data_IF_797151873052
#
_entry.id   IF_797151873052
#
_cell.length_a   1.000
_cell.length_b   1.000
_cell.length_c   1.000
_cell.angle_alpha   90.00
_cell.angle_beta   90.00
_cell.angle_gamma   90.00
#
_symmetry.space_group_name_H-M   'P 1'
#
loop_
_entity.id
_entity.type
_entity.pdbx_description
1 polymer ?
#
# COMPACT_ATOMS: atom_id res chain seq x y z
N UNK A 1 10.66 -48.18 13.76
CA UNK A 1 9.56 -47.74 13.92
C UNK A 1 10.35 -46.25 14.26
N UNK A 2 10.24 -45.04 13.68
CA UNK A 2 11.24 -44.15 14.22
C UNK A 2 10.21 -43.02 14.24
N UNK A 3 9.82 -42.64 15.07
CA UNK A 3 9.16 -41.61 15.67
C UNK A 3 9.36 -39.49 14.91
N UNK A 4 8.19 -39.17 14.23
CA UNK A 4 8.60 -38.18 13.65
C UNK A 4 9.01 -36.95 14.89
N UNK A 5 10.50 -36.04 14.39
CA UNK A 5 10.28 -35.50 15.54
C UNK A 5 9.88 -33.73 15.43
N UNK A 6 10.04 -33.15 16.45
CA UNK A 6 9.31 -31.93 16.74
C UNK A 6 9.67 -30.56 15.65
N UNK A 7 8.60 -30.37 15.65
CA UNK A 7 7.69 -29.42 15.09
C UNK A 7 9.12 -28.14 15.04
N UNK A 8 9.73 -27.58 13.79
CA UNK A 8 10.51 -26.78 13.66
C UNK A 8 9.68 -25.41 14.48
N UNK A 9 10.23 -25.26 15.41
CA UNK A 9 9.80 -22.98 15.21
C UNK A 9 9.88 -22.37 14.40
N UNK A 10 9.03 -21.82 13.97
CA UNK A 10 8.85 -20.61 13.55
C UNK A 10 9.34 -19.49 14.42
N UNK A 11 10.94 -19.19 13.46
CA UNK A 11 11.82 -18.21 14.22
C UNK A 11 11.21 -16.99 14.00
N UNK A 12 11.39 -16.08 15.26
CA UNK A 12 11.27 -14.77 15.88
C UNK A 12 11.00 -13.97 14.78
N UNK A 13 9.64 -13.63 14.30
CA UNK A 13 10.04 -12.45 13.34
C UNK A 13 10.75 -11.00 13.92
N UNK A 14 12.09 -10.67 13.02
CA UNK A 14 13.10 -9.66 13.02
C UNK A 14 12.12 -8.48 14.01
N UNK A 15 12.30 -7.77 15.09
CA UNK A 15 11.91 -6.43 15.17
C UNK A 15 12.19 -5.24 13.88
N UNK A 16 11.00 -4.84 13.94
CA UNK A 16 10.94 -3.96 12.93
C UNK A 16 11.91 -2.81 12.66
N UNK A 17 12.82 -2.58 11.75
CA UNK A 17 14.14 -1.46 11.73
C UNK A 17 13.67 -0.43 11.75
N UNK A 18 13.01 0.31 12.34
CA UNK A 18 12.71 1.34 12.81
C UNK A 18 14.09 1.87 13.55
N UNK A 19 15.41 1.51 13.99
CA UNK A 19 16.27 2.33 14.87
C UNK A 19 17.57 2.59 13.84
N UNK A 20 17.35 4.04 13.33
CA UNK A 20 18.11 4.45 12.87
C UNK A 20 18.35 6.32 12.29
N UNK A 21 18.72 6.96 13.42
CA UNK A 21 18.60 8.51 13.08
C UNK A 21 19.20 9.01 11.37
N UNK A 22 18.41 9.46 10.85
CA UNK A 22 19.14 10.30 9.88
C UNK A 22 17.41 10.64 8.81
N UNK A 23 16.79 9.73 8.92
CA UNK A 23 15.19 9.77 8.24
C UNK A 23 14.17 9.75 9.10
N UNK A 24 14.55 9.94 10.58
CA UNK A 24 13.60 9.34 11.75
C UNK A 24 12.50 10.76 11.77
N UNK A 25 13.00 11.78 11.30
CA UNK A 25 11.88 13.27 11.51
C UNK A 25 10.91 13.25 10.51
N UNK A 26 11.43 12.24 9.24
CA UNK A 26 10.17 12.13 8.05
C UNK A 26 9.48 10.75 7.86
N UNK A 27 7.81 10.96 8.65
CA UNK A 27 7.44 10.01 9.11
C UNK A 27 6.90 9.25 7.64
N UNK A 28 7.34 9.94 6.46
CA UNK A 28 6.31 9.94 5.30
C UNK A 28 7.47 9.00 4.16
N UNK A 29 8.54 8.47 4.54
CA UNK A 29 10.21 7.81 4.35
C UNK A 29 9.90 6.67 4.68
N UNK A 30 9.52 6.64 6.21
CA UNK A 30 8.79 5.42 6.80
C UNK A 30 7.94 4.92 6.36
N UNK A 31 6.90 5.15 5.95
CA UNK A 31 5.67 4.79 5.29
C UNK A 31 4.93 4.67 4.37
N UNK A 32 5.70 5.60 3.14
CA UNK A 32 4.95 5.82 2.00
C UNK A 32 3.32 6.11 1.89
N UNK A 33 2.47 6.11 2.56
CA UNK A 33 1.18 5.69 2.53
C UNK A 33 0.77 6.84 1.21
N UNK A 34 1.24 7.92 0.99
CA UNK A 34 0.36 8.73 0.44
C UNK A 34 0.72 8.76 -1.11
N UNK A 35 1.79 7.80 -1.17
CA UNK A 35 2.21 7.28 -2.64
C UNK A 35 1.32 5.98 -2.85
N UNK A 36 0.81 5.43 -2.35
CA UNK A 36 0.15 4.55 -2.77
C UNK A 36 -1.68 4.70 -3.32
N UNK A 37 -1.78 5.36 -4.72
CA UNK A 37 -2.60 5.90 -5.09
C UNK A 37 -3.16 5.42 -6.28
N UNK A 38 -4.39 5.90 -6.57
CA UNK A 38 -4.98 5.80 -8.34
C UNK A 38 -4.79 6.42 -9.27
N UNK A 39 -4.02 6.04 -10.40
CA UNK A 39 -3.80 6.69 -11.32
C UNK A 39 -4.45 8.28 -11.59
N UNK A 40 -3.77 9.34 -11.90
CA UNK A 40 -4.14 10.71 -12.06
C UNK A 40 -4.81 11.23 -11.06
N UNK A 41 -4.19 11.29 -9.36
CA UNK A 41 -4.88 11.66 -8.21
C UNK A 41 -3.74 12.31 -7.32
N UNK A 42 -2.19 12.14 -7.79
CA UNK A 42 -1.51 12.95 -7.35
C UNK A 42 -0.85 14.10 -8.12
N UNK A 43 -1.93 15.26 -7.54
CA UNK A 43 -1.93 16.18 -8.91
C UNK A 43 -0.76 17.15 -8.68
N UNK A 44 -0.37 17.41 -10.18
CA UNK A 44 0.75 18.42 -10.45
C UNK A 44 0.39 19.53 -10.95
N UNK A 45 0.50 20.66 -10.44
CA UNK A 45 -0.05 22.37 -10.44
C UNK A 45 1.27 23.00 -11.82
N UNK A 46 0.34 23.93 -12.77
CA UNK A 46 1.39 24.41 -13.23
C UNK A 46 2.72 25.42 -12.64
N UNK A 47 2.60 25.93 -11.55
CA UNK A 47 3.40 26.41 -11.09
C UNK A 47 4.98 25.46 -10.87
N UNK A 48 4.26 24.06 -10.15
CA UNK A 48 5.32 23.11 -10.21
C UNK A 48 6.03 22.87 -11.25
N UNK A 49 5.42 22.45 -12.54
CA UNK A 49 6.09 22.39 -13.91
C UNK A 49 6.77 23.69 -14.38
N UNK A 50 6.46 24.94 -13.96
CA UNK A 50 7.37 25.90 -14.04
C UNK A 50 8.39 25.65 -13.34
N UNK A 51 8.71 25.43 -12.45
CA UNK A 51 9.40 25.70 -11.17
C UNK A 51 10.61 24.79 -11.94
N UNK A 52 10.22 23.16 -12.18
CA UNK A 52 10.97 22.22 -12.53
C UNK A 52 11.83 22.60 -13.97
N UNK A 53 11.17 23.17 -14.90
CA UNK A 53 11.62 23.56 -16.22
C UNK A 53 12.70 24.51 -15.96
N UNK A 54 12.63 25.75 -14.86
CA UNK A 54 13.53 26.27 -14.16
C UNK A 54 14.78 25.60 -13.68
N UNK A 55 14.66 24.80 -12.68
CA UNK A 55 15.85 24.45 -12.60
C UNK A 55 16.21 22.88 -13.21
N UNK A 56 15.97 22.97 -14.42
CA UNK A 56 16.42 22.08 -15.22
C UNK A 56 15.99 20.72 -15.26
N UNK A 57 15.03 20.90 -13.85
CA UNK A 57 14.21 19.50 -13.96
C UNK A 57 13.23 18.89 -14.80
N UNK A 58 13.47 18.96 -16.20
CA UNK A 58 12.57 18.20 -17.46
C UNK A 58 12.03 17.38 -17.45
N UNK A 59 13.32 15.77 -17.12
CA UNK A 59 12.72 14.69 -16.59
C UNK A 59 11.43 14.65 -16.02
N UNK A 60 11.26 15.40 -15.25
CA UNK A 60 10.03 15.73 -14.19
C UNK A 60 8.75 15.41 -14.74
N UNK A 61 8.65 16.64 -15.47
CA UNK A 61 7.71 17.03 -16.55
C UNK A 61 7.52 16.02 -17.10
N UNK A 62 8.43 15.23 -18.23
CA UNK A 62 8.08 14.28 -18.90
C UNK A 62 7.84 13.29 -18.82
N UNK A 63 7.73 12.54 -17.73
CA UNK A 63 7.10 11.34 -16.72
C UNK A 63 5.97 12.30 -15.99
N UNK A 64 5.06 13.22 -16.20
CA UNK A 64 3.74 13.34 -16.17
C UNK A 64 2.52 12.77 -17.11
N UNK A 65 1.45 11.93 -16.72
CA UNK A 65 0.23 11.59 -17.09
C UNK A 65 -0.62 12.74 -17.03
N UNK A 66 -1.58 12.81 -17.53
CA UNK A 66 -2.76 13.28 -17.57
C UNK A 66 -3.69 12.78 -16.19
N UNK A 67 -4.11 13.80 -15.68
CA UNK A 67 -4.62 13.70 -13.73
C UNK A 67 -6.18 14.44 -13.99
N UNK A 68 -7.25 14.60 -12.69
CA UNK A 68 -8.35 14.66 -13.13
C UNK A 68 -8.01 16.42 -13.47
N UNK A 69 -9.27 16.58 -13.50
CA UNK A 69 -9.90 18.14 -13.35
C UNK A 69 -8.67 19.03 -14.33
N UNK A 70 -8.42 18.38 -15.51
CA UNK A 70 -7.17 18.71 -16.48
C UNK A 70 -6.30 19.47 -15.79
N UNK A 71 -6.08 19.22 -14.80
CA UNK A 71 -4.21 19.33 -14.41
C UNK A 71 -3.38 17.74 -14.56
N UNK A 72 -2.26 17.98 -14.50
CA UNK A 72 -1.20 16.82 -14.70
C UNK A 72 -0.96 15.91 -13.53
N UNK A 73 -0.38 14.76 -13.40
CA UNK A 73 -0.28 13.94 -12.07
C UNK A 73 0.95 13.23 -12.34
N UNK A 74 1.37 12.59 -11.16
CA UNK A 74 2.16 12.00 -11.37
C UNK A 74 1.53 10.61 -11.79
N UNK A 75 2.40 9.65 -12.27
CA UNK A 75 2.44 8.13 -12.94
C UNK A 75 2.18 7.48 -11.75
N UNK A 76 1.36 6.47 -11.73
CA UNK A 76 1.01 5.06 -10.80
C UNK A 76 1.67 3.96 -11.88
N UNK A 77 2.71 3.40 -11.00
CA UNK A 77 3.07 1.99 -11.54
C UNK A 77 1.91 0.79 -11.63
N UNK A 78 2.38 -0.43 -12.14
CA UNK A 78 1.20 -1.59 -11.62
C UNK A 78 1.21 -1.71 -10.14
N UNK A 79 2.08 -1.64 -9.55
CA UNK A 79 2.38 -1.86 -8.20
C UNK A 79 1.60 -1.02 -7.05
N UNK A 80 1.04 -0.15 -7.75
CA UNK A 80 -0.21 0.99 -7.23
C UNK A 80 0.84 1.91 -6.57
N UNK A 81 1.88 2.21 -6.84
CA UNK A 81 2.83 2.87 -6.41
C UNK A 81 2.99 4.42 -7.02
N UNK A 82 3.14 5.36 -6.68
CA UNK A 82 4.20 6.58 -7.68
C UNK A 82 5.07 6.23 -8.21
N UNK A 83 5.83 6.16 -9.58
CA UNK A 83 6.70 5.91 -10.23
C UNK A 83 8.12 6.26 -9.77
N UNK A 84 8.17 7.23 -8.75
CA UNK A 84 9.39 7.83 -7.92
C UNK A 84 9.27 7.65 -6.46
N UNK A 85 8.59 6.43 -6.41
CA UNK A 85 8.55 5.72 -4.68
C UNK A 85 9.68 4.08 -4.94
N UNK A 86 10.20 4.33 -3.89
CA UNK A 86 11.62 3.21 -3.90
C UNK A 86 12.61 3.20 -4.49
N UNK A 87 13.83 3.74 -3.43
CA UNK A 87 15.38 3.17 -3.99
C UNK A 87 15.90 1.55 -3.33
N UNK A 88 16.85 1.27 -4.10
CA UNK A 88 17.08 0.05 -3.91
C UNK A 88 17.42 0.28 -2.41
N UNK A 89 17.20 -0.97 -1.46
CA UNK A 89 17.20 -0.79 -0.15
C UNK A 89 16.07 0.18 0.84
N UNK A 90 15.77 0.92 -0.01
CA UNK A 90 14.65 2.04 0.98
C UNK A 90 13.61 1.95 0.17
N UNK A 91 12.69 1.25 0.18
CA UNK A 91 11.37 1.07 -0.50
C UNK A 91 10.24 2.02 -0.24
N UNK A 92 10.42 3.06 0.87
CA UNK A 92 9.25 4.17 1.12
C UNK A 92 10.33 5.62 0.32
N UNK A 93 11.52 5.45 0.02
CA UNK A 93 12.14 6.47 0.16
C UNK A 93 11.71 6.89 -1.69
N UNK A 94 11.78 8.50 -1.91
CA UNK A 94 11.11 9.34 -2.58
C UNK A 94 12.15 9.28 -3.72
N UNK A 95 12.83 9.03 -4.98
CA UNK A 95 13.82 9.68 -5.85
C UNK A 95 13.56 11.15 -6.04
N UNK A 96 12.90 11.99 -6.04
CA UNK A 96 12.42 13.40 -6.24
C UNK A 96 12.28 13.93 -4.83
N UNK A 97 12.74 13.31 -3.51
CA UNK A 97 12.02 14.34 -2.30
C UNK A 97 12.72 15.76 -2.26
N UNK A 98 13.65 15.82 -2.78
CA UNK A 98 13.83 17.64 -2.80
C UNK A 98 13.27 18.32 -3.96
N UNK A 99 12.31 17.67 -5.11
CA UNK A 99 12.31 18.17 -6.15
C UNK A 99 10.72 18.24 -6.02
N UNK A 100 10.19 17.75 -4.89
CA UNK A 100 8.33 17.37 -4.66
C UNK A 100 7.53 18.21 -5.24
N UNK A 101 6.62 18.22 -6.02
CA UNK A 101 5.77 19.13 -6.31
C UNK A 101 4.57 19.17 -4.91
N UNK A 102 3.84 20.84 -5.04
CA UNK A 102 3.39 21.37 -3.97
C UNK A 102 2.62 20.62 -3.00
N UNK A 103 1.89 19.78 -3.82
CA UNK A 103 1.00 18.77 -3.21
C UNK A 103 1.52 17.26 -1.99
N UNK A 104 2.63 17.15 -2.47
CA UNK A 104 3.50 16.51 -1.71
C UNK A 104 4.34 16.87 -0.67
N UNK A 105 5.11 18.43 -0.88
CA UNK A 105 5.64 19.26 0.13
C UNK A 105 5.10 20.29 0.96
N UNK A 106 3.66 20.23 0.69
CA UNK A 106 2.54 20.78 1.44
C UNK A 106 1.60 19.70 2.46
N UNK A 107 2.09 18.85 2.05
CA UNK A 107 1.45 17.64 3.11
C UNK A 107 1.96 17.51 4.18
N UNK A 108 1.39 17.22 5.31
CA UNK A 108 1.41 17.53 6.60
C UNK A 108 1.62 16.19 7.10
N UNK A 109 2.84 15.17 7.39
CA UNK A 109 2.82 14.10 7.88
C UNK A 109 1.78 13.92 9.33
N UNK A 110 0.99 13.05 9.84
CA UNK A 110 0.39 13.20 11.05
C UNK A 110 -1.33 13.77 10.75
N UNK A 111 -1.41 14.51 9.73
CA UNK A 111 -2.91 15.12 9.48
C UNK A 111 -4.03 13.91 9.13
N UNK A 112 -5.08 14.28 9.54
CA UNK A 112 -6.08 13.47 9.59
C UNK A 112 -6.33 12.82 7.69
N UNK A 113 -5.79 13.43 6.89
CA UNK A 113 -5.69 13.32 5.26
C UNK A 113 -4.56 12.26 5.40
N UNK A 114 -3.26 12.25 6.16
CA UNK A 114 -2.44 11.75 6.02
C UNK A 114 -2.68 10.03 6.91
N UNK A 115 -3.44 9.70 7.82
CA UNK A 115 -4.31 8.85 8.79
C UNK A 115 -5.28 8.08 7.82
N UNK A 116 -5.71 8.70 7.59
CA UNK A 116 -6.56 7.96 5.68
C UNK A 116 -5.87 7.23 5.20
N UNK A 117 -4.78 7.80 4.86
CA UNK A 117 -4.14 7.23 3.56
C UNK A 117 -3.20 5.87 4.23
N UNK A 118 -2.98 6.19 4.88
CA UNK A 118 -2.39 4.52 5.97
C UNK A 118 -3.24 3.94 6.10
N UNK A 119 -4.55 4.39 6.51
CA UNK A 119 -5.84 3.09 6.77
C UNK A 119 -6.21 2.27 5.30
N UNK A 120 -5.82 3.16 3.99
CA UNK A 120 -6.67 3.16 3.35
C UNK A 120 -5.41 1.83 2.11
N UNK A 121 -4.05 2.48 2.83
CA UNK A 121 -3.10 1.57 2.17
C UNK A 121 -3.00 0.29 2.96
N UNK A 122 -3.22 0.04 4.37
CA UNK A 122 -3.61 -1.25 5.32
C UNK A 122 -4.81 -1.90 4.76
N UNK A 123 -5.99 -0.83 4.25
CA UNK A 123 -7.34 -1.84 3.72
C UNK A 123 -6.71 -2.66 2.27
N UNK A 124 -6.07 -1.81 1.52
CA UNK A 124 -4.99 -2.39 0.32
C UNK A 124 -4.39 -3.35 0.45
N UNK A 125 -3.61 -3.76 0.96
CA UNK A 125 -2.95 -4.57 1.61
C UNK A 125 -3.06 -5.57 1.70
N UNK A 126 -3.93 -5.57 3.20
CA UNK A 126 -5.47 -6.44 3.53
C UNK A 126 -5.88 -7.60 2.60
N UNK A 127 -6.42 -6.50 1.34
CA UNK A 127 -7.62 -6.90 0.88
C UNK A 127 -6.22 -7.72 -0.60
N UNK A 128 -5.05 -7.23 -0.73
CA UNK A 128 -4.15 -8.11 -2.01
C UNK A 128 -3.63 -9.68 -1.51
N UNK A 129 -3.14 -9.51 0.15
CA UNK A 129 -2.88 -10.66 1.05
C UNK A 129 -3.99 -11.94 1.16
N UNK A 130 -5.03 -11.74 1.79
CA UNK A 130 -6.59 -12.41 1.46
C UNK A 130 -6.86 -12.89 -0.34
N UNK A 131 -6.53 -12.58 -1.21
CA UNK A 131 -6.53 -12.56 -2.82
C UNK A 131 -5.72 -13.51 -3.22
N UNK A 132 -4.51 -13.27 -2.48
CA UNK A 132 -3.45 -14.24 -2.81
C UNK A 132 -3.55 -15.49 -1.83
N UNK A 133 -4.16 -15.49 -0.73
CA UNK A 133 -4.46 -16.43 -0.04
C UNK A 133 -5.52 -17.12 -0.65
N UNK A 134 -6.64 -17.02 -1.17
CA UNK A 134 -7.53 -17.30 -2.09
C UNK A 134 -7.05 -18.15 -3.26
N UNK A 135 -6.45 -17.46 -4.26
CA UNK A 135 -5.62 -17.97 -5.07
C UNK A 135 -4.18 -19.32 -4.89
N UNK A 136 -4.08 -19.30 -3.63
CA UNK A 136 -3.02 -20.62 -3.20
C UNK A 136 -3.79 -21.23 -2.86
N UNK A 137 -4.91 -21.18 -2.29
CA UNK A 137 -5.40 -22.29 -1.77
C UNK A 137 -6.96 -22.99 -3.03
N UNK A 138 -6.66 -22.06 -4.05
CA UNK A 138 -7.66 -22.82 -5.26
C UNK A 138 -6.14 -23.49 -6.36
N UNK A 139 -5.52 -22.93 -6.41
CA UNK A 139 -3.79 -23.49 -6.88
C UNK A 139 -3.63 -24.84 -6.22
N UNK A 140 -3.90 -24.88 -5.07
CA UNK A 140 -3.33 -26.22 -4.38
C UNK A 140 -4.31 -27.43 -4.41
N UNK A 141 -5.23 -27.39 -4.76
CA UNK A 141 -6.65 -28.29 -4.71
C UNK A 141 -7.08 -28.75 -6.08
N UNK A 142 -6.49 -28.43 -7.39
CA UNK A 142 -6.84 -28.44 -8.86
C UNK A 142 -8.30 -28.61 -8.79
N UNK A 143 -9.18 -27.59 -7.70
CA UNK A 143 -10.34 -28.52 -7.72
C UNK A 143 -11.09 -26.98 -8.63
N UNK A 144 -12.43 -26.91 -9.49
CA UNK A 144 -12.84 -25.64 -10.06
C UNK A 144 -14.04 -25.21 -9.21
N UNK A 145 -14.48 -24.05 -9.65
CA UNK A 145 -14.79 -22.93 -8.76
C UNK A 145 -16.51 -23.25 -8.08
N UNK A 146 -16.86 -24.42 -8.06
CA UNK A 146 -17.93 -25.03 -7.18
C UNK A 146 -18.04 -25.30 -6.03
N UNK A 147 -16.70 -25.26 -5.41
CA UNK A 147 -16.83 -25.70 -4.08
C UNK A 147 -16.92 -24.61 -2.94
N UNK A 148 -16.58 -23.06 -2.98
CA UNK A 148 -16.94 -22.15 -2.36
C UNK A 148 -18.42 -22.43 -2.23
N UNK A 149 -19.15 -22.43 -2.81
CA UNK A 149 -20.21 -22.42 -2.72
C UNK A 149 -21.03 -23.38 -1.33
N UNK A 150 -20.18 -24.35 -0.99
CA UNK A 150 -20.67 -25.54 -0.14
C UNK A 150 -20.31 -25.75 1.70
N UNK A 151 -18.35 -24.60 1.41
CA UNK A 151 -18.38 -24.13 3.06
C UNK A 151 -18.78 -22.44 2.90
N UNK A 152 -19.47 -22.14 3.42
CA UNK A 152 -20.29 -20.97 3.87
C UNK A 152 -18.74 -20.33 4.74
N UNK A 153 -18.80 -18.95 4.56
CA UNK A 153 -18.15 -17.78 4.76
C UNK A 153 -17.04 -18.75 6.18
N UNK A 154 -18.09 -19.01 7.48
CA UNK A 154 -17.70 -20.08 8.37
C UNK A 154 -16.90 -20.70 8.36
N UNK A 155 -16.78 -21.64 7.34
CA UNK A 155 -15.87 -22.61 7.11
C UNK A 155 -14.76 -22.18 7.14
N UNK A 156 -13.93 -20.92 6.75
CA UNK A 156 -12.96 -20.74 5.98
C UNK A 156 -12.10 -19.49 7.07
N UNK A 157 -13.22 -19.13 8.13
CA UNK A 157 -12.80 -18.50 9.47
C UNK A 157 -12.23 -19.24 10.01
N UNK A 158 -12.93 -20.62 10.54
CA UNK A 158 -12.49 -21.35 11.39
C UNK A 158 -11.53 -22.09 11.07
N UNK A 159 -10.56 -22.90 9.43
CA UNK A 159 -9.86 -23.27 9.07
C UNK A 159 -8.59 -22.54 9.57
N UNK A 160 -8.69 -21.13 9.40
CA UNK A 160 -7.67 -19.82 9.41
C UNK A 160 -7.26 -19.08 10.92
N UNK A 161 -8.54 -19.27 11.70
CA UNK A 161 -8.22 -18.74 12.79
C UNK A 161 -8.43 -17.04 12.64
N UNK A 162 -9.82 -16.97 12.26
CA UNK A 162 -10.31 -15.78 11.61
C UNK A 162 -10.93 -15.18 12.60
N UNK A 163 -10.95 -15.58 13.76
CA UNK A 163 -12.26 -15.37 14.88
C UNK A 163 -11.95 -14.06 15.45
N UNK A 164 -10.75 -13.71 15.70
CA UNK A 164 -10.13 -12.24 16.11
C UNK A 164 -10.52 -11.06 15.48
N UNK A 165 -10.99 -11.16 13.77
CA UNK A 165 -11.55 -10.22 13.28
C UNK A 165 -12.91 -9.67 13.52
N UNK A 166 -12.90 -8.86 14.43
CA UNK A 166 -14.19 -8.46 14.69
C UNK A 166 -15.11 -8.06 13.50
N UNK A 167 -16.72 -8.54 14.15
CA UNK A 167 -17.31 -8.14 12.74
C UNK A 167 -17.40 -6.77 12.70
N UNK A 168 -17.62 -6.63 11.16
CA UNK A 168 -17.74 -4.41 10.87
C UNK A 168 -18.74 -4.51 11.79
N UNK A 169 -19.48 -4.03 12.48
CA UNK A 169 -21.10 -3.12 12.84
C UNK A 169 -21.82 -2.37 11.62
N UNK A 170 -22.17 -3.37 10.83
CA UNK A 170 -23.16 -3.14 10.12
C UNK A 170 -24.33 -3.82 10.08
N UNK A 171 -25.25 -3.46 10.26
CA UNK A 171 -26.48 -3.86 10.76
C UNK A 171 -27.73 -3.53 11.92
N UNK A 172 -27.98 -2.77 12.38
CA UNK A 172 -29.44 -2.58 12.96
C UNK A 172 -29.71 -0.51 12.50
N UNK A 173 -31.17 -1.45 12.13
CA UNK A 173 -31.87 0.25 12.37
C UNK A 173 -32.51 0.63 10.69
N UNK A 174 -32.91 -0.43 9.92
CA UNK A 174 -34.25 0.32 9.31
C UNK A 174 -35.27 -0.13 10.38
N UNK A 175 -36.08 1.11 10.67
CA UNK A 175 -37.61 1.67 11.18
C UNK A 175 -38.35 2.29 10.73
#
# INVERSE_FOLDING_TARGET
MTAPGPAAKIGAVPPCPCHGSGLADLPCLRCGACCHQRPGTILVTQDDVAVWRRDGQDHLVESLTEGHFGEMAFAIGPNGACIHLGLPGAPNDCSIHAHRASVCRNFRPGSPQCQEFIRDRERTERRKTFRETIAAVESWEGRSAGWAMGYGIDGVRRAWCLEAVPASPRARGVR
#
